data_IF_348395269951
#
_entry.id   IF_348395269951
#
_cell.length_a   1.000
_cell.length_b   1.000
_cell.length_c   1.000
_cell.angle_alpha   90.00
_cell.angle_beta   90.00
_cell.angle_gamma   90.00
#
_symmetry.space_group_name_H-M   'P 1'
#
loop_
_entity.id
_entity.type
_entity.pdbx_description
1 polymer ?
#
# COMPACT_ATOMS: atom_id res chain seq x y z
N UNK A 1 -16.05 -7.73 -2.21
CA UNK A 1 -16.29 -7.28 -0.93
C UNK A 1 -15.44 -7.00 0.29
N UNK A 2 -16.01 -6.07 0.62
CA UNK A 2 -14.19 -5.00 1.41
C UNK A 2 -14.16 -6.08 2.17
N UNK A 3 -12.59 -6.27 2.49
CA UNK A 3 -12.59 -7.38 3.91
C UNK A 3 -12.17 -6.01 5.46
N UNK A 4 -13.40 -6.71 5.83
CA UNK A 4 -13.71 -6.39 7.71
C UNK A 4 -12.09 -5.93 7.99
N UNK A 5 -11.91 -4.93 8.74
CA UNK A 5 -10.90 -4.25 9.76
C UNK A 5 -11.22 -5.07 10.85
N UNK A 6 -10.34 -5.86 11.86
CA UNK A 6 -10.15 -6.59 12.83
C UNK A 6 -11.15 -5.84 13.63
N UNK A 7 -11.28 -4.76 14.00
CA UNK A 7 -12.26 -3.73 14.93
C UNK A 7 -13.39 -3.99 14.24
N UNK A 8 -13.82 -3.95 12.92
CA UNK A 8 -15.19 -3.82 12.29
C UNK A 8 -15.77 -5.34 12.46
N UNK A 9 -14.99 -6.28 12.66
CA UNK A 9 -15.14 -7.69 12.70
C UNK A 9 -15.55 -8.00 14.48
N UNK A 10 -14.65 -7.33 15.46
CA UNK A 10 -15.01 -7.36 16.55
C UNK A 10 -16.12 -7.13 16.84
N UNK A 11 -16.78 -5.54 16.51
CA UNK A 11 -18.06 -4.96 17.01
C UNK A 11 -19.23 -5.94 15.71
N UNK A 12 -19.00 -6.10 14.54
CA UNK A 12 -20.22 -7.19 14.19
C UNK A 12 -20.46 -8.88 15.04
N UNK A 13 -19.32 -9.35 15.56
CA UNK A 13 -19.17 -10.62 16.35
C UNK A 13 -20.20 -9.70 17.58
N UNK A 14 -19.70 -8.62 17.97
CA UNK A 14 -20.52 -8.31 19.43
C UNK A 14 -22.24 -7.88 19.56
N UNK A 15 -22.38 -7.41 18.25
CA UNK A 15 -23.60 -7.02 17.67
C UNK A 15 -24.62 -8.29 17.01
N UNK A 16 -23.88 -9.54 16.46
CA UNK A 16 -24.32 -10.66 16.12
C UNK A 16 -24.51 -11.65 17.80
N UNK A 17 -23.21 -11.38 18.43
CA UNK A 17 -23.71 -12.10 19.69
C UNK A 17 -24.77 -11.95 20.97
N UNK A 18 -24.60 -10.54 20.46
CA UNK A 18 -26.09 -10.02 20.94
C UNK A 18 -27.43 -10.53 20.38
N UNK A 19 -27.72 -10.17 19.51
CA UNK A 19 -28.87 -10.88 18.72
C UNK A 19 -28.78 -11.97 19.21
N UNK A 20 -28.09 -12.92 19.21
CA UNK A 20 -28.22 -14.62 19.62
C UNK A 20 -28.38 -14.97 21.09
N UNK A 21 -28.04 -13.63 21.84
CA UNK A 21 -28.44 -13.74 23.28
C UNK A 21 -29.70 -13.50 23.63
N UNK A 22 -30.49 -12.64 22.83
CA UNK A 22 -31.88 -12.38 23.19
C UNK A 22 -33.05 -13.43 22.48
N UNK A 23 -32.15 -14.64 21.80
CA UNK A 23 -32.97 -16.07 21.45
C UNK A 23 -32.69 -16.74 23.13
N UNK A 24 -31.40 -16.92 23.03
CA UNK A 24 -30.70 -18.16 23.95
C UNK A 24 -30.20 -18.11 25.21
N UNK A 25 -30.42 -16.88 25.50
CA UNK A 25 -30.83 -16.33 27.36
C UNK A 25 -29.69 -16.42 27.82
N UNK A 26 -28.65 -17.22 28.06
CA UNK A 26 -27.24 -17.92 27.89
C UNK A 26 -26.38 -18.36 26.69
N UNK A 27 -25.03 -18.33 26.84
CA UNK A 27 -24.31 -19.05 26.33
C UNK A 27 -23.76 -20.51 26.90
N UNK A 28 -23.73 -21.24 26.34
CA UNK A 28 -23.14 -22.81 26.62
C UNK A 28 -21.25 -22.57 26.34
N UNK A 29 -21.51 -22.80 25.76
CA UNK A 29 -20.11 -22.45 24.84
C UNK A 29 -19.83 -21.26 23.86
N UNK A 30 -18.43 -21.71 22.88
CA UNK A 30 -18.33 -20.97 21.93
C UNK A 30 -18.11 -21.68 20.64
N UNK A 31 -18.64 -21.39 19.76
CA UNK A 31 -18.14 -21.98 18.04
C UNK A 31 -17.84 -20.63 17.31
N UNK A 32 -16.75 -21.37 15.98
CA UNK A 32 -16.72 -20.59 15.02
C UNK A 32 -17.37 -21.41 13.49
N UNK A 33 -18.31 -22.50 13.91
CA UNK A 33 -18.67 -23.52 12.67
C UNK A 33 -19.87 -23.02 12.91
N UNK A 34 -20.18 -22.79 11.64
CA UNK A 34 -21.59 -22.19 10.94
C UNK A 34 -22.68 -22.86 11.44
N UNK A 35 -22.19 -24.72 11.04
CA UNK A 35 -23.19 -25.21 10.69
C UNK A 35 -23.67 -25.49 12.69
N UNK A 36 -23.11 -25.83 13.41
CA UNK A 36 -23.13 -25.16 14.72
C UNK A 36 -24.44 -24.12 15.24
N UNK A 37 -23.35 -22.97 14.45
CA UNK A 37 -24.13 -21.51 14.85
C UNK A 37 -25.56 -21.84 14.71
N UNK A 38 -25.54 -22.09 13.38
CA UNK A 38 -27.20 -22.41 13.10
C UNK A 38 -28.61 -23.35 13.93
N UNK A 39 -27.62 -24.57 14.25
CA UNK A 39 -28.03 -25.35 14.79
C UNK A 39 -28.07 -25.23 16.66
N UNK A 40 -27.79 -24.95 16.89
CA UNK A 40 -27.57 -24.06 18.91
C UNK A 40 -27.67 -23.07 18.67
N UNK A 41 -28.70 -22.02 18.97
CA UNK A 41 -28.71 -20.89 19.55
C UNK A 41 -27.91 -20.57 20.89
N UNK A 42 -27.29 -21.32 21.67
CA UNK A 42 -26.83 -21.61 23.13
C UNK A 42 -25.29 -21.09 22.52
N UNK A 43 -24.81 -21.25 21.33
CA UNK A 43 -23.54 -21.24 20.69
C UNK A 43 -22.90 -19.56 21.00
N UNK A 44 -22.33 -19.38 21.71
CA UNK A 44 -21.15 -17.90 21.38
C UNK A 44 -20.34 -18.15 19.75
N UNK A 45 -20.69 -16.53 19.19
CA UNK A 45 -19.82 -16.46 17.69
C UNK A 45 -18.50 -16.35 18.35
N UNK A 46 -17.62 -17.05 17.89
CA UNK A 46 -16.54 -16.93 17.63
C UNK A 46 -15.44 -16.91 16.82
N UNK A 47 -14.33 -16.35 16.14
CA UNK A 47 -13.19 -16.27 15.67
C UNK A 47 -11.89 -16.90 15.78
N UNK A 48 -11.19 -17.35 14.87
CA UNK A 48 -9.60 -17.36 15.12
C UNK A 48 -9.03 -16.24 14.22
N UNK A 49 -7.94 -15.58 14.91
CA UNK A 49 -7.34 -14.85 14.09
C UNK A 49 -6.16 -15.42 13.41
N UNK A 50 -5.76 -15.86 12.52
CA UNK A 50 -4.75 -16.08 11.51
C UNK A 50 -3.55 -15.43 11.14
N UNK A 51 -2.49 -15.58 12.05
CA UNK A 51 -1.18 -14.93 11.81
C UNK A 51 -1.15 -14.29 10.32
N UNK A 52 -0.92 -13.15 9.47
CA UNK A 52 -0.18 -13.31 8.38
C UNK A 52 1.04 -13.85 8.12
N UNK A 53 1.25 -14.34 6.94
CA UNK A 53 2.69 -14.82 6.42
C UNK A 53 2.70 -14.69 4.73
N UNK A 54 3.74 -13.23 4.70
CA UNK A 54 4.41 -12.86 3.35
C UNK A 54 4.61 -13.73 2.50
N UNK A 55 6.18 -14.62 3.11
CA UNK A 55 6.34 -15.40 2.28
C UNK A 55 5.66 -16.34 2.06
N UNK A 56 4.71 -16.84 2.39
CA UNK A 56 3.40 -18.26 1.45
C UNK A 56 3.02 -17.13 0.89
N UNK A 57 2.51 -15.93 0.77
CA UNK A 57 1.62 -15.29 0.09
C UNK A 57 2.26 -15.00 -1.14
N UNK A 58 3.42 -14.82 -1.21
CA UNK A 58 4.79 -14.42 -1.96
C UNK A 58 5.25 -15.86 -2.63
N UNK A 59 4.83 -17.41 -2.43
CA UNK A 59 5.13 -18.26 -2.77
C UNK A 59 4.09 -18.80 -3.73
N UNK A 60 2.67 -18.00 -3.21
CA UNK A 60 1.50 -18.84 -3.83
C UNK A 60 1.45 -17.66 -5.11
N UNK A 61 1.79 -16.57 -5.04
CA UNK A 61 1.75 -15.62 -5.96
C UNK A 61 2.80 -15.97 -7.35
N UNK A 62 4.31 -16.23 -7.13
CA UNK A 62 5.25 -17.03 -7.77
C UNK A 62 4.81 -18.30 -8.40
N UNK A 63 3.91 -19.15 -7.67
CA UNK A 63 3.31 -19.98 -8.45
C UNK A 63 2.59 -19.82 -9.19
N UNK A 64 1.59 -19.19 -9.36
CA UNK A 64 0.21 -18.32 -10.05
C UNK A 64 1.26 -17.74 -11.55
N UNK A 65 2.03 -16.83 -11.15
CA UNK A 65 3.00 -16.67 -12.31
C UNK A 65 3.33 -17.18 -13.04
N UNK A 66 4.22 -18.43 -12.95
CA UNK A 66 4.64 -19.23 -13.36
C UNK A 66 3.51 -20.46 -14.31
N UNK A 67 1.70 -20.57 -13.72
CA UNK A 67 1.27 -20.06 -14.58
C UNK A 67 1.19 -19.48 -15.66
N UNK A 68 0.71 -18.38 -15.86
CA UNK A 68 0.76 -17.31 -16.80
C UNK A 68 2.21 -17.26 -17.81
N UNK A 69 3.43 -17.36 -17.55
CA UNK A 69 4.40 -17.84 -18.32
C UNK A 69 4.20 -19.14 -18.85
N UNK A 70 3.39 -19.47 -19.03
CA UNK A 70 3.07 -21.12 -19.74
C UNK A 70 2.00 -20.77 -20.92
N UNK A 71 1.22 -19.42 -20.75
CA UNK A 71 0.51 -19.00 -21.83
C UNK A 71 1.05 -17.72 -22.62
N UNK A 72 1.87 -16.75 -22.19
CA UNK A 72 2.01 -16.16 -22.23
C UNK A 72 3.47 -15.10 -22.21
N UNK A 73 4.05 -14.43 -22.59
CA UNK A 73 5.11 -14.17 -23.16
C UNK A 73 5.40 -12.72 -21.37
N UNK A 74 6.75 -12.89 -21.05
CA UNK A 74 6.94 -11.50 -19.81
C UNK A 74 6.59 -10.30 -20.18
N UNK A 75 6.90 -9.94 -21.78
CA UNK A 75 6.44 -8.69 -22.12
C UNK A 75 5.16 -8.85 -21.74
N UNK A 76 4.13 -9.11 -22.40
CA UNK A 76 2.90 -9.04 -22.64
C UNK A 76 1.41 -9.24 -21.08
N UNK A 77 2.69 -9.23 -19.80
CA UNK A 77 2.29 -9.65 -18.51
C UNK A 77 2.42 -8.06 -17.85
N UNK A 78 2.00 -7.50 -17.13
CA UNK A 78 2.28 -6.64 -16.16
C UNK A 78 1.50 -7.05 -14.51
N UNK A 79 2.66 -7.28 -13.60
CA UNK A 79 2.39 -7.64 -12.10
C UNK A 79 1.72 -5.94 -11.53
N UNK A 80 0.92 -6.27 -11.32
CA UNK A 80 0.28 -4.28 -10.97
C UNK A 80 0.24 -4.80 -9.45
N UNK A 81 0.27 -6.16 -8.76
CA UNK A 81 0.09 -6.41 -7.13
C UNK A 81 0.53 -7.74 -7.07
N UNK A 82 1.17 -8.48 -5.62
CA UNK A 82 0.73 -9.55 -5.39
C UNK A 82 -0.42 -10.91 -5.72
N UNK A 83 -1.19 -9.84 -6.47
CA UNK A 83 -2.55 -10.83 -5.92
C UNK A 83 -3.02 -10.30 -7.69
N UNK A 84 -2.53 -9.38 -8.77
CA UNK A 84 -3.25 -9.13 -9.26
C UNK A 84 -2.24 -8.71 -10.92
N UNK A 85 -2.70 -9.21 -11.89
CA UNK A 85 -1.63 -9.24 -13.07
C UNK A 85 -2.50 -8.48 -14.07
N UNK A 86 -2.29 -7.51 -15.22
CA UNK A 86 -2.65 -7.36 -16.36
C UNK A 86 -1.96 -7.78 -17.44
N UNK A 87 -2.98 -8.80 -18.49
CA UNK A 87 -2.26 -9.23 -19.42
C UNK A 87 -2.51 -8.80 -20.65
N UNK A 88 -2.01 -8.41 -21.89
CA UNK A 88 -2.40 -8.58 -23.41
C UNK A 88 -2.17 -9.43 -23.73
N UNK A 89 -4.06 -10.19 -24.25
CA UNK A 89 -4.36 -11.14 -25.07
C UNK A 89 -4.13 -10.99 -26.38
N UNK A 90 -4.37 -9.35 -26.77
CA UNK A 90 -4.41 -9.27 -28.29
C UNK A 90 -3.25 -10.62 -29.64
N UNK A 91 -2.33 -10.69 -29.04
CA UNK A 91 -1.50 -11.47 -29.61
C UNK A 91 -1.86 -12.72 -29.97
N UNK A 92 -2.52 -13.28 -28.90
CA UNK A 92 -3.01 -14.64 -28.50
C UNK A 92 -4.02 -15.13 -28.54
N UNK A 93 -4.98 -14.42 -28.55
CA UNK A 93 -6.01 -14.61 -29.48
C UNK A 93 -6.03 -15.68 -30.72
N UNK A 94 -5.80 -15.11 -31.80
CA UNK A 94 -5.12 -15.62 -33.17
C UNK A 94 -4.75 -16.78 -33.15
N UNK A 95 -3.29 -17.15 -32.18
CA UNK A 95 -2.43 -18.15 -31.86
C UNK A 95 -3.08 -19.25 -31.14
N UNK A 96 -3.92 -18.85 -30.04
CA UNK A 96 -4.46 -20.33 -29.45
C UNK A 96 -6.34 -20.76 -30.50
N UNK A 97 -6.34 -19.80 -31.36
CA UNK A 97 -7.90 -20.02 -31.84
C UNK A 97 -8.69 -19.98 -30.93
N UNK A 98 -8.73 -19.32 -29.68
CA UNK A 98 -9.85 -19.22 -28.43
C UNK A 98 -10.25 -17.70 -28.45
N UNK A 99 -11.80 -17.85 -28.07
CA UNK A 99 -11.89 -16.31 -27.75
C UNK A 99 -11.03 -16.22 -26.51
N UNK A 100 -11.84 -15.01 -25.95
CA UNK A 100 -10.58 -14.44 -24.57
C UNK A 100 -11.16 -15.16 -23.41
N UNK A 101 -12.39 -15.49 -23.76
CA UNK A 101 -13.62 -15.65 -22.36
C UNK A 101 -12.80 -17.14 -22.21
N UNK A 102 -12.72 -18.40 -23.00
CA UNK A 102 -12.64 -19.05 -23.13
C UNK A 102 -10.98 -19.83 -22.67
N UNK A 103 -10.19 -19.16 -23.22
CA UNK A 103 -8.45 -18.79 -23.10
C UNK A 103 -8.40 -18.38 -21.53
N UNK A 104 -9.18 -17.48 -20.91
CA UNK A 104 -8.95 -16.89 -19.05
C UNK A 104 -9.58 -18.39 -18.42
N UNK A 105 -10.85 -18.62 -19.11
CA UNK A 105 -11.53 -19.63 -18.46
C UNK A 105 -10.49 -21.08 -18.01
N UNK A 106 -9.48 -21.49 -18.87
CA UNK A 106 -8.35 -22.51 -19.40
C UNK A 106 -7.88 -21.92 -18.25
N UNK A 107 -7.26 -21.17 -17.86
CA UNK A 107 -6.14 -20.90 -17.24
C UNK A 107 -6.46 -20.52 -16.05
N UNK A 108 -8.11 -19.70 -15.60
CA UNK A 108 -8.55 -19.88 -14.30
C UNK A 108 -8.87 -20.80 -13.56
N UNK A 109 -9.16 -22.36 -14.33
CA UNK A 109 -9.40 -23.50 -13.95
C UNK A 109 -8.09 -24.27 -13.25
N UNK A 110 -6.81 -24.05 -14.49
CA UNK A 110 -5.58 -24.14 -14.48
C UNK A 110 -4.89 -24.09 -12.77
N UNK A 111 -5.06 -22.47 -12.87
CA UNK A 111 -4.89 -21.78 -11.32
C UNK A 111 -5.19 -22.76 -10.04
N UNK A 112 -6.68 -22.65 -10.08
CA UNK A 112 -7.67 -23.50 -9.49
C UNK A 112 -7.19 -24.81 -8.63
N UNK A 113 -6.79 -25.79 -10.11
CA UNK A 113 -6.76 -27.20 -9.63
C UNK A 113 -5.33 -27.36 -9.04
N UNK A 114 -4.38 -26.27 -9.18
CA UNK A 114 -2.98 -26.23 -9.11
C UNK A 114 -2.66 -25.50 -7.51
N UNK A 115 -3.44 -24.40 -7.30
CA UNK A 115 -3.18 -24.03 -5.94
C UNK A 115 -4.48 -24.40 -4.72
N UNK A 116 -5.58 -24.25 -5.24
CA UNK A 116 -6.99 -24.43 -4.70
C UNK A 116 -7.11 -23.16 -4.17
N UNK A 117 -6.80 -22.33 -5.23
CA UNK A 117 -7.18 -20.82 -5.19
C UNK A 117 -8.39 -20.35 -6.05
N UNK A 118 -9.26 -19.57 -5.83
CA UNK A 118 -9.96 -19.38 -6.92
C UNK A 118 -9.96 -17.88 -7.20
N UNK A 119 -10.07 -17.50 -8.38
CA UNK A 119 -9.19 -15.90 -8.95
C UNK A 119 -10.76 -15.74 -10.01
N UNK A 120 -10.41 -14.27 -10.15
CA UNK A 120 -11.52 -13.65 -10.34
C UNK A 120 -10.64 -12.82 -11.84
N UNK A 121 -11.12 -12.87 -13.28
CA UNK A 121 -10.95 -12.02 -14.55
C UNK A 121 -12.11 -10.76 -14.75
N UNK A 122 -10.91 -9.94 -15.40
CA UNK A 122 -12.19 -9.00 -15.63
C UNK A 122 -11.84 -8.62 -17.65
N UNK A 123 -12.10 -8.73 -18.37
CA UNK A 123 -12.02 -8.29 -19.85
C UNK A 123 -12.22 -7.17 -20.48
N UNK A 124 -11.50 -6.57 -20.87
CA UNK A 124 -11.69 -4.85 -21.33
C UNK A 124 -11.04 -4.88 -22.77
N UNK A 125 -11.00 -3.55 -23.81
CA UNK A 125 -10.75 -3.37 -24.95
C UNK A 125 -9.48 -2.89 -24.48
N UNK A 126 -9.40 -2.16 -23.23
CA UNK A 126 -7.99 -1.44 -22.83
C UNK A 126 -8.01 -1.97 -21.20
N UNK A 127 -6.87 -1.48 -20.03
CA UNK A 127 -6.77 -1.59 -18.95
C UNK A 127 -7.67 -1.10 -18.11
N UNK A 128 -7.95 -0.19 -18.29
CA UNK A 128 -9.06 0.48 -17.72
C UNK A 128 -10.29 -0.27 -17.53
N UNK A 129 -10.90 -0.20 -18.40
CA UNK A 129 -12.58 -1.50 -18.79
C UNK A 129 -11.70 -2.94 -18.44
N UNK A 130 -10.90 -3.62 -18.52
CA UNK A 130 -10.29 -4.90 -18.04
C UNK A 130 -10.31 -4.52 -16.24
N UNK A 131 -9.96 -4.03 -15.68
CA UNK A 131 -10.28 -3.51 -14.48
C UNK A 131 -11.35 -3.61 -13.59
N UNK A 132 -12.11 -2.63 -14.24
CA UNK A 132 -13.67 -2.09 -13.99
C UNK A 132 -14.51 -3.37 -14.01
N UNK A 133 -14.37 -4.07 -15.15
CA UNK A 133 -14.91 -5.56 -15.44
C UNK A 133 -14.50 -6.61 -14.13
N UNK A 134 -13.49 -6.84 -13.51
CA UNK A 134 -12.42 -7.33 -12.71
C UNK A 134 -13.59 -6.99 -11.53
N UNK A 135 -13.58 -5.81 -11.30
CA UNK A 135 -13.48 -5.09 -9.50
C UNK A 135 -15.51 -4.61 -9.73
N UNK A 136 -16.16 -4.57 -10.73
CA UNK A 136 -17.52 -3.90 -10.08
C UNK A 136 -18.30 -5.76 -10.52
N UNK A 137 -18.00 -5.89 -11.78
CA UNK A 137 -19.19 -6.93 -12.44
C UNK A 137 -18.21 -8.04 -12.18
N UNK A 138 -16.63 -8.79 -12.15
CA UNK A 138 -16.78 -10.19 -11.49
C UNK A 138 -17.03 -10.58 -10.19
N UNK A 139 -16.82 -9.54 -9.51
CA UNK A 139 -16.42 -9.54 -7.93
C UNK A 139 -17.62 -9.80 -7.27
N UNK A 140 -19.37 -8.95 -8.08
CA UNK A 140 -20.58 -9.02 -7.64
C UNK A 140 -21.03 -10.11 -8.23
N UNK A 141 -20.51 -10.84 -9.04
CA UNK A 141 -21.61 -12.70 -10.07
C UNK A 141 -21.24 -12.88 -9.10
N UNK A 142 -22.80 -14.05 -9.15
CA UNK A 142 -22.51 -15.15 -7.94
C UNK A 142 -21.93 -16.44 -9.07
N UNK A 143 -20.90 -17.07 -8.16
CA UNK A 143 -19.73 -17.62 -9.16
C UNK A 143 -20.56 -18.56 -9.56
N UNK A 144 -19.83 -18.82 -10.79
CA UNK A 144 -20.79 -19.83 -11.17
C UNK A 144 -20.71 -21.40 -10.96
N UNK A 145 -21.24 -22.23 -11.82
CA UNK A 145 -21.04 -24.00 -11.20
C UNK A 145 -19.93 -24.45 -11.03
N UNK A 146 -18.76 -23.73 -11.73
CA UNK A 146 -17.23 -24.06 -12.08
C UNK A 146 -16.66 -23.16 -11.19
N UNK A 147 -17.12 -22.71 -10.02
CA UNK A 147 -15.97 -21.33 -9.00
C UNK A 147 -15.44 -20.37 -9.92
N UNK A 148 -15.78 -19.89 -11.26
CA UNK A 148 -14.95 -18.83 -11.88
C UNK A 148 -15.75 -17.40 -11.93
N UNK A 149 -15.49 -16.57 -11.80
CA UNK A 149 -16.27 -15.41 -12.28
C UNK A 149 -15.35 -14.42 -13.38
N UNK A 150 -15.94 -14.16 -14.37
CA UNK A 150 -15.57 -13.28 -15.61
C UNK A 150 -16.25 -12.52 -16.15
N UNK A 151 -15.81 -11.25 -15.91
CA UNK A 151 -16.80 -10.17 -16.43
C UNK A 151 -15.81 -9.39 -17.88
N UNK A 152 -16.85 -9.20 -18.01
CA UNK A 152 -16.37 -8.35 -19.93
C UNK A 152 -17.09 -7.20 -20.22
N UNK A 153 -16.34 -6.13 -20.72
CA UNK A 153 -16.68 -4.95 -20.70
C UNK A 153 -15.51 -4.19 -22.01
N UNK A 154 -16.75 -3.67 -22.89
CA UNK A 154 -16.14 -2.60 -24.02
C UNK A 154 -16.82 -1.04 -23.59
N UNK A 155 -16.61 -0.17 -24.40
CA UNK A 155 -16.82 1.51 -24.04
C UNK A 155 -18.35 1.34 -23.77
N UNK A 156 -19.20 0.80 -24.83
CA UNK A 156 -20.53 1.15 -24.84
C UNK A 156 -21.44 -0.02 -23.83
N UNK A 157 -20.67 -0.97 -23.40
CA UNK A 157 -21.31 -1.99 -22.54
C UNK A 157 -20.79 -1.18 -20.95
N UNK A 158 -19.22 -0.13 -21.10
CA UNK A 158 -19.54 0.41 -19.74
C UNK A 158 -20.48 1.40 -19.70
N UNK A 159 -20.74 2.03 -20.36
CA UNK A 159 -21.41 3.59 -20.59
C UNK A 159 -23.23 2.66 -20.13
N UNK A 160 -23.40 1.56 -21.15
CA UNK A 160 -24.96 1.18 -20.65
C UNK A 160 -24.98 0.69 -18.87
N UNK A 161 -24.08 0.29 -18.63
CA UNK A 161 -24.14 -1.01 -17.52
C UNK A 161 -23.86 -0.01 -15.99
N UNK A 162 -22.13 0.69 -16.85
CA UNK A 162 -21.86 1.42 -14.63
C UNK A 162 -22.14 3.13 -14.82
N UNK A 163 -22.20 3.85 -15.94
CA UNK A 163 -22.62 5.26 -15.77
C UNK A 163 -23.45 5.77 -14.39
N UNK A 164 -24.51 4.55 -14.34
CA UNK A 164 -25.23 5.02 -12.89
C UNK A 164 -24.64 4.27 -12.01
N UNK A 165 -23.46 3.29 -11.92
CA UNK A 165 -22.58 2.43 -10.78
C UNK A 165 -22.88 4.12 -9.46
N UNK A 166 -23.07 3.39 -8.35
CA UNK A 166 -22.61 4.51 -7.09
C UNK A 166 -22.22 3.52 -6.31
N UNK A 167 -21.46 3.19 -5.38
CA UNK A 167 -20.49 4.63 -5.20
C UNK A 167 -19.17 5.17 -6.06
N UNK A 168 -19.23 6.05 -6.87
CA UNK A 168 -17.91 6.29 -7.46
C UNK A 168 -17.16 6.14 -7.01
N UNK A 169 -16.26 5.52 -6.04
CA UNK A 169 -15.40 5.24 -5.76
C UNK A 169 -15.02 3.43 -5.30
N UNK A 170 -15.81 3.16 -6.26
CA UNK A 170 -15.90 1.70 -6.56
C UNK A 170 -14.82 1.56 -7.84
N UNK A 171 -14.69 2.89 -8.85
CA UNK A 171 -13.94 3.28 -9.66
C UNK A 171 -12.65 3.07 -9.46
N UNK A 172 -11.70 2.55 -10.15
CA UNK A 172 -10.26 2.65 -10.06
C UNK A 172 -9.59 3.43 -10.19
N UNK A 173 -9.02 4.33 -9.24
CA UNK A 173 -8.13 5.47 -9.31
C UNK A 173 -9.28 6.89 -8.61
N UNK A 174 -10.45 6.22 -8.28
CA UNK A 174 -11.02 7.48 -7.49
C UNK A 174 -11.60 7.01 -5.95
N UNK A 175 -10.71 7.86 -5.16
CA UNK A 175 -10.40 7.09 -4.15
C UNK A 175 -11.28 7.67 -3.04
N UNK A 176 -11.56 8.22 -1.74
CA UNK A 176 -12.25 8.95 -0.97
C UNK A 176 -12.50 10.77 -1.21
N UNK A 177 -11.00 10.87 -1.27
CA UNK A 177 -10.51 11.95 -1.46
C UNK A 177 -11.37 13.11 -2.62
N UNK A 178 -11.45 12.05 -4.00
CA UNK A 178 -11.66 12.57 -5.40
C UNK A 178 -13.17 12.50 -5.24
N UNK A 179 -13.59 11.23 -4.71
CA UNK A 179 -15.46 11.49 -4.81
C UNK A 179 -15.52 12.43 -3.84
N UNK A 180 -15.31 12.65 -2.74
CA UNK A 180 -15.59 13.83 -1.97
C UNK A 180 -16.05 15.15 -3.01
N UNK A 181 -14.54 15.87 -3.12
CA UNK A 181 -14.44 16.85 -4.13
C UNK A 181 -15.45 16.78 -5.69
N UNK A 182 -15.75 15.64 -6.08
CA UNK A 182 -16.57 15.07 -7.04
C UNK A 182 -18.15 15.33 -6.67
N UNK A 183 -18.58 15.15 -5.63
CA UNK A 183 -19.95 15.37 -4.81
C UNK A 183 -20.15 16.58 -4.50
N UNK A 184 -18.91 17.50 -4.26
CA UNK A 184 -18.95 18.86 -4.03
C UNK A 184 -19.57 19.95 -5.38
N UNK A 185 -19.61 19.24 -6.73
CA UNK A 185 -19.45 19.89 -7.80
C UNK A 185 -20.84 19.18 -8.01
N UNK A 186 -21.80 18.33 -7.79
CA UNK A 186 -23.17 17.57 -8.16
C UNK A 186 -22.85 15.94 -8.70
N UNK A 187 -21.51 16.06 -8.95
CA UNK A 187 -21.47 14.45 -9.03
C UNK A 187 -21.14 13.30 -8.79
N UNK A 188 -21.88 12.37 -8.99
CA UNK A 188 -22.03 11.05 -8.43
C UNK A 188 -22.02 9.87 -8.88
N UNK A 189 -21.90 9.60 -10.07
CA UNK A 189 -21.39 8.14 -10.77
C UNK A 189 -20.78 8.69 -12.35
N UNK A 190 -20.46 7.92 -12.87
CA UNK A 190 -19.70 8.10 -13.94
C UNK A 190 -20.07 9.14 -15.43
N UNK A 191 -21.21 8.85 -15.29
CA UNK A 191 -22.53 9.48 -16.54
C UNK A 191 -22.29 10.35 -16.07
N UNK A 192 -22.25 11.17 -14.65
CA UNK A 192 -22.38 12.30 -14.55
C UNK A 192 -21.31 13.58 -14.48
N UNK A 193 -20.14 12.77 -14.47
CA UNK A 193 -18.54 13.36 -14.67
C UNK A 193 -18.59 13.12 -16.17
N UNK A 194 -18.45 12.30 -17.18
CA UNK A 194 -18.70 12.21 -18.38
C UNK A 194 -19.59 13.52 -19.10
N UNK A 195 -20.47 13.58 -18.86
CA UNK A 195 -21.68 15.03 -19.05
C UNK A 195 -21.04 16.18 -18.81
N UNK A 196 -20.81 16.65 -17.31
CA UNK A 196 -20.17 17.42 -16.71
C UNK A 196 -18.86 17.83 -17.76
N UNK A 197 -17.91 16.96 -17.92
CA UNK A 197 -16.90 17.58 -18.61
C UNK A 197 -16.92 18.12 -20.13
N UNK A 198 -17.95 17.83 -20.70
CA UNK A 198 -18.12 18.44 -22.16
C UNK A 198 -18.42 19.81 -22.06
N UNK A 199 -18.76 20.44 -21.15
CA UNK A 199 -19.21 21.62 -20.80
C UNK A 199 -18.13 22.55 -19.66
N UNK A 200 -17.59 21.87 -18.88
CA UNK A 200 -16.77 22.51 -17.49
C UNK A 200 -15.32 21.27 -17.50
N UNK A 201 -14.58 21.26 -18.17
CA UNK A 201 -13.61 20.96 -18.33
C UNK A 201 -12.63 21.17 -17.68
N UNK A 202 -12.31 22.82 -18.17
CA UNK A 202 -11.63 23.72 -17.39
C UNK A 202 -11.46 23.54 -15.65
N UNK A 203 -12.74 23.46 -15.10
CA UNK A 203 -13.24 23.40 -13.89
C UNK A 203 -12.44 22.30 -13.36
N UNK A 204 -12.42 20.92 -14.02
CA UNK A 204 -12.26 19.89 -13.39
C UNK A 204 -10.50 19.80 -13.66
N UNK A 205 -9.35 20.71 -14.45
CA UNK A 205 -8.38 20.85 -14.30
C UNK A 205 -8.05 21.91 -13.42
N UNK A 206 -9.08 22.93 -12.60
CA UNK A 206 -8.47 23.65 -11.67
C UNK A 206 -9.19 22.85 -10.39
N UNK A 207 -9.71 21.90 -10.43
CA UNK A 207 -9.92 20.59 -9.14
C UNK A 207 -9.26 19.67 -8.97
N UNK A 208 -8.98 19.20 -9.88
CA UNK A 208 -8.03 18.00 -10.05
C UNK A 208 -6.39 17.91 -10.84
N UNK A 209 -6.60 19.39 -11.55
CA UNK A 209 -4.88 19.40 -11.94
C UNK A 209 -4.87 18.29 -13.25
N UNK A 210 -3.81 18.14 -13.29
CA UNK A 210 -3.66 17.02 -14.89
C UNK A 210 -4.38 15.93 -14.35
N UNK A 211 -4.49 15.50 -13.04
CA UNK A 211 -5.83 14.19 -13.56
C UNK A 211 -6.69 14.15 -13.77
N UNK A 212 -7.30 15.35 -13.94
CA UNK A 212 -8.55 15.53 -15.00
C UNK A 212 -9.09 14.81 -16.24
N UNK A 213 -7.76 14.83 -16.75
CA UNK A 213 -7.64 14.26 -18.21
C UNK A 213 -7.71 12.71 -18.09
N UNK A 214 -7.39 12.00 -16.84
CA UNK A 214 -7.19 10.86 -16.80
C UNK A 214 -8.84 10.45 -16.25
N UNK A 215 -9.63 11.18 -15.47
CA UNK A 215 -10.62 11.42 -14.85
C UNK A 215 -11.84 11.16 -15.98
N UNK A 216 -11.62 12.41 -16.82
CA UNK A 216 -12.46 12.51 -17.97
C UNK A 216 -12.64 11.36 -18.88
N UNK A 217 -11.43 10.52 -19.64
CA UNK A 217 -11.25 9.34 -19.99
C UNK A 217 -11.71 8.66 -19.40
N UNK A 218 -11.55 8.06 -18.47
CA UNK A 218 -12.11 6.90 -17.61
C UNK A 218 -13.78 6.87 -17.47
N UNK A 219 -14.47 8.32 -17.68
CA UNK A 219 -15.65 8.15 -17.08
C UNK A 219 -16.32 8.11 -18.92
N UNK A 220 -15.78 8.61 -19.81
CA UNK A 220 -15.94 8.10 -21.28
C UNK A 220 -15.48 6.37 -21.84
N UNK A 221 -14.78 5.96 -20.60
CA UNK A 221 -14.31 4.49 -20.84
C UNK A 221 -13.19 4.20 -22.02
N UNK A 222 -12.66 5.13 -21.95
CA UNK A 222 -11.20 5.70 -22.42
C UNK A 222 -9.59 5.59 -21.86
N UNK A 223 -8.79 4.52 -22.11
CA UNK A 223 -7.19 4.87 -21.47
C UNK A 223 -6.54 4.68 -22.49
N UNK A 224 -5.93 5.44 -22.37
CA UNK A 224 -4.38 5.66 -23.15
C UNK A 224 -3.07 4.81 -23.08
N UNK A 225 -2.69 4.45 -21.72
CA UNK A 225 -2.07 3.59 -21.36
C UNK A 225 -2.10 2.34 -21.96
N UNK A 226 -0.83 1.82 -22.79
CA UNK A 226 -0.92 0.52 -23.04
C UNK A 226 0.28 -0.43 -22.26
N UNK A 227 0.22 -1.60 -22.72
CA UNK A 227 1.88 -2.58 -21.95
C UNK A 227 2.85 -2.03 -22.56
N UNK A 228 3.08 -1.97 -23.48
CA UNK A 228 4.16 -1.01 -23.90
C UNK A 228 4.48 -0.16 -23.13
N UNK A 229 3.68 1.07 -22.79
CA UNK A 229 3.77 2.49 -22.60
C UNK A 229 4.22 1.67 -20.92
N UNK A 230 3.91 0.94 -20.52
CA UNK A 230 3.88 0.72 -18.69
C UNK A 230 5.69 -0.12 -18.37
N UNK A 231 5.86 -0.77 -19.66
CA UNK A 231 6.94 -1.20 -19.63
C UNK A 231 8.18 -0.68 -19.97
N UNK A 232 7.87 0.38 -20.83
CA UNK A 232 8.91 1.67 -21.30
C UNK A 232 9.07 2.45 -20.56
N UNK A 233 8.18 3.14 -19.29
CA UNK A 233 8.26 3.67 -18.22
C UNK A 233 9.53 3.62 -17.23
N UNK A 234 10.11 4.93 -17.07
CA UNK A 234 11.38 5.16 -16.17
C UNK A 234 10.56 6.02 -15.36
N UNK A 235 10.14 5.96 -14.12
CA UNK A 235 10.48 7.17 -12.81
C UNK A 235 11.43 7.99 -12.67
N UNK A 236 10.91 9.49 -13.11
CA UNK A 236 12.20 10.00 -13.26
C UNK A 236 12.31 10.29 -11.68
N UNK A 237 11.73 10.53 -10.85
CA UNK A 237 12.04 10.59 -9.00
C UNK A 237 11.75 9.31 -8.31
N UNK A 238 12.43 9.20 -7.38
CA UNK A 238 12.76 7.53 -6.59
C UNK A 238 12.83 8.26 -5.73
N UNK A 239 11.60 7.82 -4.74
CA UNK A 239 11.71 7.65 -3.17
C UNK A 239 11.83 6.32 -2.98
N UNK A 240 12.16 6.18 -1.28
CA UNK A 240 12.41 4.98 -0.44
C UNK A 240 11.08 5.27 0.61
N UNK A 241 10.56 5.14 1.46
CA UNK A 241 9.46 5.04 2.16
C UNK A 241 9.16 3.62 3.07
N UNK A 242 9.76 3.99 4.30
CA UNK A 242 9.25 3.23 5.78
C UNK A 242 8.41 4.00 6.74
N UNK A 243 6.77 2.88 6.79
CA UNK A 243 6.35 3.14 7.66
C UNK A 243 5.91 1.96 8.99
N UNK A 244 6.17 2.55 10.13
CA UNK A 244 5.57 2.01 11.45
C UNK A 244 4.53 2.00 11.73
N UNK A 245 3.32 1.39 12.09
CA UNK A 245 2.41 1.22 12.83
C UNK A 245 2.73 0.93 14.17
N UNK A 246 1.98 1.43 15.14
CA UNK A 246 3.23 1.16 16.37
C UNK A 246 1.77 0.55 17.30
N UNK A 247 2.32 -0.78 17.87
CA UNK A 247 1.32 -1.43 18.23
C UNK A 247 0.36 -0.98 19.71
N UNK A 248 0.87 -0.03 20.25
CA UNK A 248 0.06 0.48 21.56
C UNK A 248 0.52 2.31 20.97
N UNK A 249 -0.27 3.03 21.65
CA UNK A 249 0.78 4.81 21.68
C UNK A 249 2.01 5.05 22.46
N UNK A 250 2.87 5.45 21.57
CA UNK A 250 3.85 5.33 22.23
C UNK A 250 4.35 6.99 22.85
N UNK A 251 5.43 7.25 23.82
CA UNK A 251 5.77 8.68 24.36
C UNK A 251 6.50 9.08 23.23
N UNK A 252 7.20 10.48 23.17
CA UNK A 252 7.71 10.91 22.41
C UNK A 252 9.48 10.48 22.16
N UNK A 253 9.86 10.02 23.52
CA UNK A 253 11.15 9.16 23.63
C UNK A 253 10.99 8.03 22.96
N UNK A 254 10.10 7.55 23.42
CA UNK A 254 10.03 5.78 22.89
C UNK A 254 9.44 5.67 21.16
N UNK A 255 9.01 6.68 20.22
CA UNK A 255 9.02 6.52 19.20
C UNK A 255 10.45 7.52 18.57
N UNK A 256 10.94 8.32 19.17
CA UNK A 256 12.11 9.19 19.06
C UNK A 256 12.92 7.85 18.80
N UNK A 257 13.23 6.87 19.67
CA UNK A 257 13.94 5.83 19.33
C UNK A 257 13.63 5.09 18.11
N UNK A 258 12.23 4.27 17.83
CA UNK A 258 11.73 3.82 16.50
C UNK A 258 12.02 4.88 15.57
N UNK A 259 12.49 5.99 15.45
CA UNK A 259 12.44 7.05 14.08
C UNK A 259 14.19 6.38 13.94
N UNK A 260 15.52 6.18 14.96
CA UNK A 260 16.73 5.73 14.74
C UNK A 260 16.81 4.53 13.93
N UNK A 261 15.66 3.40 14.51
CA UNK A 261 15.71 1.82 13.88
C UNK A 261 15.22 1.82 12.38
N UNK A 262 13.99 2.75 12.29
CA UNK A 262 13.19 2.93 11.02
C UNK A 262 14.85 3.58 9.59
N UNK A 263 15.15 4.76 10.61
CA UNK A 263 16.55 5.14 9.59
C UNK A 263 17.88 3.92 9.03
N UNK A 264 17.90 3.45 10.44
CA UNK A 264 19.08 2.49 10.29
C UNK A 264 19.16 1.33 9.11
N UNK A 265 17.18 0.83 9.50
CA UNK A 265 16.96 -0.11 8.28
C UNK A 265 17.03 0.74 6.61
N UNK A 266 16.20 1.68 6.50
CA UNK A 266 16.60 2.53 5.42
C UNK A 266 18.22 2.45 4.89
N UNK A 267 18.47 3.27 5.97
CA UNK A 267 20.22 3.03 5.11
C UNK A 267 20.77 2.41 4.64
N UNK A 268 20.87 0.82 5.66
CA UNK A 268 20.72 -0.28 4.92
C UNK A 268 20.75 -0.58 3.45
N UNK A 269 19.34 -0.54 3.06
CA UNK A 269 18.59 -0.85 2.17
C UNK A 269 19.73 -0.14 1.02
N UNK A 270 19.48 1.61 1.04
CA UNK A 270 20.05 1.73 0.60
C UNK A 270 21.81 1.80 -0.16
N UNK A 271 22.85 1.16 0.74
CA UNK A 271 23.63 0.37 1.29
C UNK A 271 24.13 -0.12 -0.16
N UNK A 272 23.08 -1.69 0.06
CA UNK A 272 22.21 -2.92 -0.12
C UNK A 272 22.52 -2.44 -2.11
N UNK A 273 21.22 -1.37 -2.42
CA UNK A 273 21.67 -0.82 -3.98
C UNK A 273 22.26 -0.17 -4.15
N UNK A 274 23.45 0.57 -3.46
CA UNK A 274 24.09 1.53 -3.86
C UNK A 274 23.60 3.14 -3.98
N UNK A 275 22.40 3.14 -3.38
CA UNK A 275 21.66 3.91 -3.79
C UNK A 275 22.34 5.43 -2.83
N UNK A 276 21.76 6.80 -2.89
CA UNK A 276 21.72 7.73 -1.84
C UNK A 276 20.98 8.57 -2.25
N UNK A 277 20.71 9.41 -0.97
CA UNK A 277 19.11 10.50 -1.14
C UNK A 277 20.06 11.73 -0.75
N UNK A 278 18.92 12.81 -0.72
CA UNK A 278 19.47 14.45 -0.32
C UNK A 278 18.17 15.03 0.13
N UNK A 279 16.82 14.39 0.52
CA UNK A 279 15.88 14.65 1.11
C UNK A 279 15.45 14.18 2.13
N UNK A 280 14.81 14.09 3.39
CA UNK A 280 14.02 13.37 4.18
C UNK A 280 12.44 14.22 4.15
N UNK A 281 11.95 13.51 4.12
CA UNK A 281 10.44 13.89 4.69
C UNK A 281 9.65 12.94 5.99
N UNK A 282 9.68 13.17 7.12
CA UNK A 282 8.77 13.13 8.20
C UNK A 282 7.44 13.52 8.38
N UNK A 283 6.72 11.81 8.46
CA UNK A 283 4.91 12.30 9.06
C UNK A 283 5.15 11.35 9.98
N UNK A 284 4.48 12.17 11.42
CA UNK A 284 3.92 11.15 12.57
C UNK A 284 2.84 12.01 12.76
N UNK A 285 1.85 10.46 12.65
CA UNK A 285 0.58 10.13 13.21
C UNK A 285 0.53 10.36 14.98
N UNK A 286 -0.10 11.05 15.31
CA UNK A 286 -0.88 10.95 16.59
C UNK A 286 -2.36 10.02 17.31
N UNK A 287 -2.13 9.28 17.73
CA UNK A 287 -3.07 8.58 18.62
C UNK A 287 -4.29 9.66 19.47
N UNK A 288 -5.49 8.76 19.06
CA UNK A 288 -6.65 9.75 19.72
C UNK A 288 -6.51 10.01 21.04
N UNK A 289 -5.90 9.24 22.23
CA UNK A 289 -5.63 9.33 23.98
C UNK A 289 -4.90 10.27 23.54
N UNK A 290 -3.88 10.71 22.89
CA UNK A 290 -3.50 12.37 22.97
C UNK A 290 -4.44 13.65 23.51
N UNK A 291 -5.65 13.16 23.06
CA UNK A 291 -6.51 14.43 23.01
C UNK A 291 -7.38 14.01 24.65
N UNK A 292 -6.91 12.73 25.27
CA UNK A 292 -7.45 13.06 26.62
C UNK A 292 -6.63 13.27 27.66
N UNK A 293 -5.09 13.34 26.87
CA UNK A 293 -4.23 13.61 27.76
C UNK A 293 -4.02 15.21 27.94
N UNK A 294 -4.67 15.96 26.79
CA UNK A 294 -4.02 17.35 26.40
C UNK A 294 -5.21 17.68 26.30
N UNK A 295 -6.32 18.07 27.44
CA UNK A 295 -7.89 18.42 27.42
C UNK A 295 -8.27 19.73 26.75
N UNK A 296 -7.11 20.28 26.84
CA UNK A 296 -7.32 21.83 26.87
C UNK A 296 -6.70 22.55 24.76
N UNK A 297 -6.53 21.00 24.22
CA UNK A 297 -5.58 21.18 22.82
C UNK A 297 -6.87 22.13 22.07
N UNK A 298 -6.76 23.11 22.01
CA UNK A 298 -7.36 23.75 20.66
C UNK A 298 -6.74 23.85 19.03
N UNK A 299 -5.40 23.22 18.97
CA UNK A 299 -5.28 23.57 17.44
C UNK A 299 -5.59 22.46 16.66
N UNK A 300 -4.66 22.02 15.49
CA UNK A 300 -5.59 21.76 13.95
C UNK A 300 -5.94 20.26 14.36
N UNK A 301 -6.90 19.60 13.78
CA UNK A 301 -7.16 18.37 13.91
C UNK A 301 -7.51 17.94 12.66
N UNK A 302 -7.04 16.47 12.74
CA UNK A 302 -7.45 15.62 11.73
C UNK A 302 -8.41 14.61 11.91
N UNK A 303 -8.77 13.42 11.27
CA UNK A 303 -9.46 12.11 11.24
C UNK A 303 -8.36 11.35 10.67
N UNK A 304 -8.09 10.17 11.78
CA UNK A 304 -7.50 8.60 11.32
C UNK A 304 -8.30 8.03 10.26
N UNK A 305 -7.64 6.92 9.87
CA UNK A 305 -8.07 6.34 8.78
C UNK A 305 -9.62 5.18 9.54
N UNK A 306 -9.99 5.96 10.82
CA UNK A 306 -11.25 5.00 11.02
C UNK A 306 -12.50 6.25 11.66
N UNK A 307 -11.81 7.12 11.37
CA UNK A 307 -12.72 8.79 11.02
C UNK A 307 -12.87 9.52 12.41
N UNK A 308 -12.19 8.79 13.59
CA UNK A 308 -11.92 9.42 14.66
C UNK A 308 -11.23 10.69 14.65
N UNK A 309 -11.40 11.49 15.03
CA UNK A 309 -10.51 13.27 15.82
C UNK A 309 -8.97 12.64 16.21
N UNK A 310 -8.22 13.23 15.91
CA UNK A 310 -6.72 13.02 16.58
C UNK A 310 -6.21 14.31 16.16
N UNK A 311 -5.08 15.06 16.71
CA UNK A 311 -4.59 16.46 16.67
C UNK A 311 -3.92 15.74 15.03
N UNK A 312 -3.58 17.01 13.89
CA UNK A 312 -2.93 16.98 12.96
C UNK A 312 -1.79 16.36 12.92
N UNK A 313 -0.99 15.41 12.19
CA UNK A 313 0.09 14.88 11.82
C UNK A 313 0.96 16.17 12.05
N UNK A 314 2.39 15.84 12.79
CA UNK A 314 3.35 16.22 12.55
C UNK A 314 4.24 15.99 10.99
N UNK A 315 3.89 16.94 10.34
CA UNK A 315 4.90 16.91 9.04
C UNK A 315 5.59 17.85 8.28
N UNK A 316 7.01 17.41 8.52
CA UNK A 316 7.69 18.44 7.81
C UNK A 316 8.50 17.68 6.66
N UNK A 317 9.55 18.58 6.18
CA UNK A 317 10.59 17.93 4.78
C UNK A 317 11.99 18.73 5.23
N UNK A 318 12.98 17.77 5.21
CA UNK A 318 14.20 18.73 4.83
C UNK A 318 15.45 18.49 4.48
N UNK A 319 16.03 19.21 3.42
CA UNK A 319 17.00 18.54 2.44
C UNK A 319 18.37 18.41 3.65
N UNK A 320 19.16 17.87 2.40
CA UNK A 320 20.42 17.28 3.30
C UNK A 320 21.73 18.12 1.69
N UNK A 321 22.47 18.58 2.44
CA UNK A 321 23.35 19.04 1.62
C UNK A 321 23.93 18.80 0.34
N UNK A 322 24.41 17.48 0.48
CA UNK A 322 24.29 16.39 -0.84
C UNK A 322 23.96 15.34 -0.59
N UNK A 323 23.82 14.16 -1.68
CA UNK A 323 23.79 13.47 -1.78
C UNK A 323 24.17 12.21 -0.89
N UNK A 324 23.78 11.41 0.06
CA UNK A 324 24.30 10.91 1.05
C UNK A 324 23.53 9.27 1.21
N UNK A 325 24.21 8.03 1.57
CA UNK A 325 23.90 6.87 2.25
C UNK A 325 24.42 6.94 3.88
N UNK A 326 25.18 8.15 4.75
CA UNK A 326 25.23 7.94 6.22
C UNK A 326 24.63 7.62 7.03
N UNK A 327 24.40 7.03 7.65
CA UNK A 327 23.89 6.85 8.85
C UNK A 327 23.55 7.93 10.01
N UNK A 328 25.04 8.57 9.93
CA UNK A 328 25.23 9.42 11.09
C UNK A 328 24.68 10.34 10.41
N UNK A 329 24.55 10.84 9.33
CA UNK A 329 23.84 12.21 8.64
C UNK A 329 22.39 12.10 8.38
N UNK A 330 21.82 10.83 8.35
CA UNK A 330 20.25 10.84 7.81
C UNK A 330 19.78 10.61 9.31
N UNK A 331 20.48 10.17 10.20
CA UNK A 331 19.98 9.68 11.52
C UNK A 331 20.06 11.23 12.48
N UNK A 332 21.05 12.03 12.25
CA UNK A 332 21.04 13.05 13.31
C UNK A 332 19.70 13.99 12.75
N UNK A 333 19.55 14.26 11.03
CA UNK A 333 18.83 15.25 10.50
C UNK A 333 17.55 15.17 10.81
N UNK A 334 17.14 13.50 10.47
CA UNK A 334 15.93 13.12 10.88
C UNK A 334 15.41 13.01 12.44
N UNK A 335 16.23 13.07 13.23
CA UNK A 335 16.16 13.35 14.76
C UNK A 335 15.76 14.83 15.19
N UNK A 336 16.81 15.81 14.00
CA UNK A 336 16.50 16.90 14.60
C UNK A 336 14.93 17.56 14.09
N UNK A 337 14.65 16.94 12.55
CA UNK A 337 13.62 17.23 12.12
C UNK A 337 12.16 16.68 13.09
N UNK A 338 12.36 15.54 13.77
CA UNK A 338 11.87 15.00 14.69
C UNK A 338 11.21 15.64 15.71
N UNK A 339 12.37 15.91 16.77
CA UNK A 339 12.80 16.94 17.61
C UNK A 339 11.76 18.76 17.50
N UNK A 340 12.05 19.47 16.32
CA UNK A 340 11.37 20.20 15.62
C UNK A 340 10.18 19.92 15.52
N UNK A 341 8.97 19.18 14.97
CA UNK A 341 8.26 19.14 14.52
C UNK A 341 6.90 18.29 15.43
N UNK A 342 7.23 17.60 16.19
CA UNK A 342 6.90 16.64 17.23
C UNK A 342 6.24 17.27 18.45
N UNK A 343 5.15 17.14 18.72
CA UNK A 343 5.02 17.40 19.90
C UNK A 343 5.05 16.85 21.05
N UNK A 344 5.97 16.91 22.05
CA UNK A 344 6.44 16.05 23.25
C UNK A 344 5.08 15.57 24.19
N UNK A 345 4.21 15.87 24.50
CA UNK A 345 2.61 15.98 25.30
C UNK A 345 1.95 14.87 24.80
N UNK A 346 2.20 14.83 22.73
CA UNK A 346 1.21 13.92 22.59
C UNK A 346 1.51 12.18 22.49
N UNK A 347 0.73 11.48 22.45
CA UNK A 347 0.81 9.73 22.24
C UNK A 347 1.25 9.51 20.42
N UNK A 348 2.20 9.50 19.88
CA UNK A 348 2.38 8.90 18.85
C UNK A 348 1.88 7.15 18.35
N UNK A 349 1.17 7.13 17.08
CA UNK A 349 0.62 5.85 16.85
C UNK A 349 1.00 5.43 15.47
N UNK A 350 1.72 5.76 14.59
CA UNK A 350 2.45 5.82 13.74
C UNK A 350 3.76 6.98 13.36
N UNK A 351 4.63 6.11 12.70
CA UNK A 351 6.01 6.92 12.07
C UNK A 351 6.04 7.12 10.53
N UNK A 352 6.25 7.64 9.74
CA UNK A 352 7.01 7.20 8.10
C UNK A 352 7.70 8.42 8.10
N UNK A 353 8.81 7.62 7.53
CA UNK A 353 10.08 8.37 6.77
C UNK A 353 10.03 8.19 5.62
N UNK A 354 10.40 9.34 5.18
CA UNK A 354 10.51 8.76 3.15
C UNK A 354 12.09 9.60 3.00
N UNK A 355 12.99 9.02 2.08
CA UNK A 355 14.06 9.18 1.56
C UNK A 355 13.52 9.44 0.03
N UNK A 356 13.82 10.69 -0.43
CA UNK A 356 13.78 11.40 -1.59
C UNK A 356 14.62 11.90 -2.39
N UNK A 357 14.68 12.30 -3.76
CA UNK A 357 15.84 12.51 -4.58
C UNK A 357 16.80 11.09 -4.72
N UNK A 358 16.32 9.84 -4.39
CA UNK A 358 16.80 8.77 -4.64
C UNK A 358 17.97 8.59 -5.93
N UNK A 359 18.87 7.85 -5.88
CA UNK A 359 19.87 8.25 -7.20
C UNK A 359 21.17 7.13 -7.05
N UNK A 360 21.70 6.62 -8.13
CA UNK A 360 22.77 5.57 -7.71
C UNK A 360 23.54 6.41 -7.44
N UNK A 361 24.61 5.77 -6.78
CA UNK A 361 25.82 5.91 -5.80
C UNK A 361 27.51 6.86 -7.06
N UNK A 362 27.04 5.47 -7.87
CA UNK A 362 27.81 5.99 -9.11
C UNK A 362 27.57 7.18 -10.29
N UNK A 363 26.55 7.70 -10.10
CA UNK A 363 26.24 9.08 -10.81
C UNK A 363 26.88 10.20 -10.28
N UNK A 364 26.79 10.58 -8.94
CA UNK A 364 27.05 11.59 -8.06
C UNK A 364 29.06 11.46 -7.90
N UNK A 365 29.68 10.99 -8.36
CA UNK A 365 30.96 11.11 -8.32
C UNK A 365 31.45 11.66 -8.96
N UNK A 366 30.72 11.99 -10.81
CA UNK A 366 30.81 12.84 -11.49
C UNK A 366 30.71 14.22 -11.45
N UNK A 367 30.27 14.50 -10.61
CA UNK A 367 29.57 16.17 -10.21
C UNK A 367 30.51 17.06 -9.13
N UNK A 368 31.93 16.68 -8.51
CA UNK A 368 33.00 17.20 -7.62
C UNK A 368 33.41 18.01 -8.24
N UNK A 369 32.55 19.58 -8.07
CA UNK A 369 33.54 20.88 -7.61
C UNK A 369 34.77 21.12 -6.67
N UNK A 370 35.97 21.15 -6.91
CA UNK A 370 36.92 21.02 -5.89
C UNK A 370 36.65 22.60 -4.90
N UNK A 371 36.68 22.26 -3.46
CA UNK A 371 35.78 23.01 -2.56
C UNK A 371 37.25 23.10 -2.03
N UNK A 372 36.63 24.76 -1.20
CA UNK A 372 37.94 25.12 -1.23
C UNK A 372 38.12 25.08 0.86
N UNK A 373 37.65 24.07 0.85
CA UNK A 373 37.42 23.53 2.48
C UNK A 373 37.68 21.72 2.39
N UNK A 374 39.04 21.71 1.32
CA UNK A 374 39.27 19.93 0.93
C UNK A 374 40.08 19.57 1.97
N UNK A 375 40.53 19.72 3.54
CA UNK A 375 40.53 19.39 4.77
C UNK A 375 39.54 18.62 5.40
N UNK A 376 38.10 19.60 5.93
CA UNK A 376 37.11 18.98 6.39
C UNK A 376 36.56 18.08 5.50
N UNK A 377 36.99 18.38 3.99
CA UNK A 377 36.00 17.16 3.29
C UNK A 377 36.50 16.15 3.77
N UNK A 378 38.15 15.66 3.50
CA UNK A 378 39.04 14.70 4.10
C UNK A 378 38.48 13.98 4.75
N UNK A 379 37.83 14.19 6.10
CA UNK A 379 37.63 13.96 7.33
C UNK A 379 36.26 13.75 7.42
N UNK A 380 35.70 14.25 6.67
CA UNK A 380 34.37 13.91 6.88
C UNK A 380 34.23 12.35 5.75
N UNK A 381 34.64 12.42 4.48
CA UNK A 381 35.19 11.32 3.41
C UNK A 381 35.66 10.25 4.45
N UNK A 382 36.63 10.11 5.26
CA UNK A 382 37.39 9.10 5.89
C UNK A 382 36.50 8.67 6.85
N UNK A 383 35.53 9.38 7.71
CA UNK A 383 34.28 8.88 8.44
C UNK A 383 33.48 8.06 7.83
N UNK A 384 32.77 8.46 6.47
CA UNK A 384 31.69 8.03 5.49
C UNK A 384 32.60 6.57 5.27
N UNK A 385 33.77 6.78 4.68
CA UNK A 385 34.56 5.16 4.18
C UNK A 385 34.01 4.14 5.18
N UNK A 386 34.69 5.00 6.37
CA UNK A 386 34.62 3.85 7.62
C UNK A 386 33.43 2.95 7.61
N UNK A 387 32.36 4.17 7.72
CA UNK A 387 31.08 3.74 7.99
C UNK A 387 30.42 2.90 7.22
N UNK A 388 30.73 2.83 5.66
CA UNK A 388 30.27 2.50 4.60
C UNK A 388 30.23 1.05 4.88
N UNK A 389 31.82 0.65 5.05
CA UNK A 389 32.52 -0.27 5.12
C UNK A 389 31.82 -1.38 6.35
N UNK A 390 31.65 -0.64 7.31
CA UNK A 390 31.19 -1.42 9.03
C UNK A 390 29.90 -1.68 8.16
N UNK A 391 28.81 -0.76 7.73
CA UNK A 391 27.20 -1.41 7.03
C UNK A 391 27.52 -2.18 5.96
N UNK A 392 28.44 -2.54 4.85
CA UNK A 392 28.41 -3.53 4.16
C UNK A 392 28.71 -4.95 5.05
N UNK A 393 29.99 -4.65 6.12
CA UNK A 393 30.22 -6.09 6.99
C UNK A 393 28.94 -6.36 7.56
N UNK A 394 28.39 -5.33 8.11
CA UNK A 394 26.96 -5.55 9.04
C UNK A 394 25.40 -6.65 7.74
N UNK A 395 25.84 -5.97 6.56
CA UNK A 395 25.12 -6.39 5.36
C UNK A 395 25.29 -7.62 5.26
N UNK A 396 26.62 -8.37 5.12
CA UNK A 396 27.24 -9.45 4.74
C UNK A 396 26.95 -10.46 5.98
N UNK A 397 26.86 -10.17 7.34
CA UNK A 397 26.15 -11.26 8.44
C UNK A 397 24.58 -11.41 8.01
N UNK A 398 24.20 -10.34 8.24
CA UNK A 398 22.57 -9.84 7.98
C UNK A 398 22.14 -11.16 6.96
N UNK A 399 23.09 -11.72 5.62
CA UNK A 399 22.52 -12.25 4.50
C UNK A 399 23.36 -13.85 4.68
N UNK A 400 24.05 -13.78 5.51
CA UNK A 400 24.50 -15.25 5.62
C UNK A 400 23.62 -15.96 7.30
N UNK A 401 23.16 -14.98 7.91
CA UNK A 401 22.93 -15.58 9.35
C UNK A 401 21.36 -15.16 9.57
N UNK A 402 20.70 -14.20 8.59
CA UNK A 402 19.33 -13.53 9.05
C UNK A 402 19.09 -12.23 9.50
N UNK A 403 18.06 -11.78 9.43
CA UNK A 403 17.71 -10.46 9.31
C UNK A 403 17.74 -9.88 11.32
N UNK A 404 17.68 -11.44 11.98
CA UNK A 404 17.83 -11.27 13.26
C UNK A 404 19.41 -11.57 14.18
N UNK A 405 20.45 -11.59 12.69
CA UNK A 405 21.53 -12.06 13.65
C UNK A 405 22.10 -10.76 14.18
N UNK A 406 21.93 -9.65 14.23
CA UNK A 406 22.61 -8.56 14.47
C UNK A 406 21.51 -7.64 15.16
N UNK A 407 21.84 -6.74 15.97
CA UNK A 407 20.97 -5.37 16.44
C UNK A 407 21.97 -4.61 17.05
N UNK A 408 21.18 -3.64 17.31
CA UNK A 408 22.17 -2.69 18.36
C UNK A 408 21.75 -2.46 19.66
N UNK A 409 22.05 -2.44 20.76
CA UNK A 409 22.30 -2.57 21.92
C UNK A 409 20.97 -1.81 22.79
N UNK A 410 20.98 -0.18 22.19
CA UNK A 410 19.79 0.38 22.11
C UNK A 410 18.47 -0.08 21.98
N UNK A 411 18.46 -1.31 21.04
CA UNK A 411 17.25 -1.73 20.76
C UNK A 411 16.56 -2.17 22.13
N UNK A 412 17.53 -3.23 22.45
CA UNK A 412 17.62 -4.29 24.10
C UNK A 412 16.96 -3.54 25.18
N UNK A 413 17.78 -2.29 25.43
CA UNK A 413 17.00 -1.55 26.32
C UNK A 413 15.61 -0.82 26.66
N UNK A 414 15.17 -0.92 25.58
CA UNK A 414 13.98 -0.18 25.32
C UNK A 414 12.33 -1.27 25.66
N UNK A 415 12.78 -2.73 25.46
CA UNK A 415 11.63 -3.46 25.45
C UNK A 415 10.83 -3.48 24.04
N UNK A 416 11.89 -3.12 22.89
CA UNK A 416 11.27 -2.98 21.66
C UNK A 416 11.61 -4.41 21.40
N UNK A 417 10.12 -5.31 21.09
CA UNK A 417 10.56 -6.44 20.59
C UNK A 417 10.96 -6.61 19.11
N UNK A 418 12.01 -6.23 18.93
CA UNK A 418 12.61 -6.56 17.16
C UNK A 418 11.71 -7.57 16.48
N UNK A 419 10.53 -7.38 16.55
CA UNK A 419 9.28 -8.21 15.38
C UNK A 419 9.81 -7.39 14.35
N UNK A 420 10.11 -7.64 13.17
CA UNK A 420 10.31 -7.47 11.91
C UNK A 420 9.10 -7.38 10.96
N UNK A 421 8.19 -6.35 11.46
CA UNK A 421 6.66 -6.63 10.78
C UNK A 421 7.15 -5.76 9.46
N UNK A 422 7.66 -5.91 8.39
CA UNK A 422 6.93 -5.17 7.42
C UNK A 422 5.71 -5.47 7.11
N UNK A 423 4.97 -4.23 6.82
CA UNK A 423 3.93 -3.77 6.18
C UNK A 423 2.89 -4.41 7.33
N UNK A 424 2.97 -5.20 8.56
CA UNK A 424 2.19 -5.57 9.22
C UNK A 424 1.99 -7.00 9.42
N UNK A 425 2.90 -8.02 8.15
CA UNK A 425 2.52 -8.91 8.35
C UNK A 425 4.20 -9.53 9.16
N UNK A 426 4.35 -10.93 9.56
CA UNK A 426 5.45 -11.43 10.23
C UNK A 426 6.23 -12.00 9.00
N UNK A 427 7.33 -11.89 8.79
CA UNK A 427 8.50 -12.21 7.66
C UNK A 427 8.46 -13.70 7.85
#
# INVERSE_FOLDING_TARGET
SGRLRLFELIQKVKTINYERLKIAKYFSAKSYNHLELINNPNLELDYIVAKPRMSTYIDYSSKIYSIYLKYFDPKDIHIYSIDEVFIDLTPYIKHYKLSADKLIENILFEILKTTQITATAGIGTNLYLAKIAMDILAKKQNINKDGLCIGYLDEMLYRRKLWQHTPINDFWRIGKGYATKLKSIGINNMGDLARYSLNNEDKLYQIFGVNAELLIDHAWGFESCTMQAIKEYKSKHISKVMAKVLPEPYSFKKARDILKEIVDHMVLELIEQNLTCNQIVLDVQYDKESLEKVQSYKGPMSKDSYGRSIPKNAHSTINLDYHTSSLETICNKGLELFDLIVNADFLIRKISLTLNNVVKNDTIKKIKEPSLFADIEQKENKNFIKEEKLQKARLAIVHKYGKKSIFKASSLENGLKINSQIGGHNA
#
